data_IF_011921251048
#
_entry.id   IF_011921251048
#
_cell.length_a   1.000
_cell.length_b   1.000
_cell.length_c   1.000
_cell.angle_alpha   90.00
_cell.angle_beta   90.00
_cell.angle_gamma   90.00
#
_symmetry.space_group_name_H-M   'P 1'
#
loop_
_entity.id
_entity.type
_entity.pdbx_description
1 polymer ?
#
# COMPACT_ATOMS: atom_id res chain seq x y z
N UNK A 1 6.75 -3.26 18.91
CA UNK A 1 5.47 -2.93 19.73
C UNK A 1 4.60 -4.41 19.48
N UNK A 2 4.87 -5.66 18.88
CA UNK A 2 4.13 -6.75 18.75
C UNK A 2 4.48 -7.64 19.99
N UNK A 3 5.74 -7.35 20.75
CA UNK A 3 5.92 -8.11 21.84
C UNK A 3 5.30 -7.99 22.72
N UNK A 4 4.62 -7.21 22.91
CA UNK A 4 3.49 -7.20 24.22
C UNK A 4 2.77 -8.42 23.80
N UNK A 5 2.34 -8.63 22.86
CA UNK A 5 1.45 -9.53 22.22
C UNK A 5 2.14 -10.85 22.29
N UNK A 6 3.49 -11.08 22.66
CA UNK A 6 3.67 -12.50 23.03
C UNK A 6 3.74 -13.16 24.17
N UNK A 7 3.51 -12.01 25.53
CA UNK A 7 3.45 -12.74 26.69
C UNK A 7 2.48 -13.09 27.16
N UNK A 8 0.92 -13.24 26.29
CA UNK A 8 -0.21 -14.26 26.88
C UNK A 8 -0.32 -15.47 25.42
N UNK A 9 0.17 -16.69 26.55
CA UNK A 9 -0.48 -18.32 26.56
C UNK A 9 0.48 -18.99 26.04
N UNK A 10 1.03 -20.23 26.84
CA UNK A 10 1.72 -21.32 27.10
C UNK A 10 2.18 -21.79 26.16
N UNK A 11 3.05 -23.06 26.14
CA UNK A 11 3.32 -23.80 25.28
C UNK A 11 2.36 -24.89 25.32
N UNK A 12 1.68 -25.26 24.34
CA UNK A 12 0.98 -26.64 24.15
C UNK A 12 0.02 -26.80 22.75
N UNK A 13 0.21 -25.75 22.14
CA UNK A 13 -1.08 -26.09 20.67
C UNK A 13 0.07 -26.18 19.49
N UNK A 14 1.09 -26.47 19.11
CA UNK A 14 1.70 -26.72 18.14
C UNK A 14 1.04 -27.65 17.45
N UNK A 15 0.26 -27.38 16.06
CA UNK A 15 -0.09 -28.24 14.86
C UNK A 15 -1.40 -27.64 14.50
N UNK A 16 -1.43 -27.20 13.36
CA UNK A 16 -2.88 -26.34 13.08
C UNK A 16 -3.57 -25.17 13.14
N UNK A 17 -2.76 -24.48 13.66
CA UNK A 17 -3.31 -22.82 13.59
C UNK A 17 -3.01 -22.27 11.81
N UNK A 18 -4.30 -21.96 11.04
CA UNK A 18 -4.58 -21.43 9.95
C UNK A 18 -3.78 -19.42 10.60
N UNK A 19 -2.64 -19.17 10.64
CA UNK A 19 -2.01 -17.95 11.37
C UNK A 19 -2.95 -16.93 10.85
N UNK A 20 -3.88 -16.32 11.09
CA UNK A 20 -4.57 -15.43 11.00
C UNK A 20 -4.72 -14.51 12.33
N UNK A 21 -4.03 -13.32 12.17
CA UNK A 21 -4.74 -12.13 12.92
C UNK A 21 -6.09 -11.42 13.12
N UNK A 22 -6.59 -11.97 13.81
CA UNK A 22 -7.85 -11.37 13.96
C UNK A 22 -8.24 -10.31 15.20
N UNK A 23 -8.71 -9.34 14.44
CA UNK A 23 -9.07 -8.45 15.59
C UNK A 23 -10.76 -7.76 15.57
N UNK A 24 -11.23 -8.04 16.42
CA UNK A 24 -13.01 -7.73 16.71
C UNK A 24 -12.99 -6.52 16.86
N UNK A 25 -13.76 -5.05 16.33
CA UNK A 25 -13.84 -4.30 16.70
C UNK A 25 -12.63 -3.32 16.04
N UNK A 26 -12.33 -2.11 16.23
CA UNK A 26 -11.51 -0.87 15.95
C UNK A 26 -10.77 -1.55 16.50
N UNK A 27 -9.36 -0.95 15.57
CA UNK A 27 -7.91 -1.21 15.54
C UNK A 27 -6.93 -0.38 15.02
N UNK A 28 -6.18 0.57 16.46
CA UNK A 28 -5.44 1.56 16.22
C UNK A 28 -3.54 0.52 15.91
N UNK A 29 -3.30 0.74 15.29
CA UNK A 29 -1.42 0.06 15.20
C UNK A 29 -0.44 1.29 15.11
N UNK A 30 0.22 1.70 16.27
CA UNK A 30 1.39 2.68 16.43
C UNK A 30 2.53 2.11 16.64
N UNK A 31 3.12 1.62 15.33
CA UNK A 31 4.68 1.47 15.43
C UNK A 31 5.38 1.83 13.82
N UNK A 32 6.33 2.08 13.77
CA UNK A 32 6.69 3.17 12.49
C UNK A 32 8.02 2.43 12.40
N UNK A 33 8.66 1.32 12.85
CA UNK A 33 10.03 1.12 12.63
C UNK A 33 10.45 -0.23 12.12
N UNK A 34 9.22 -1.17 11.33
CA UNK A 34 9.36 -2.57 10.74
C UNK A 34 8.60 -2.45 9.87
N UNK A 35 9.00 -2.46 8.18
CA UNK A 35 8.03 -2.89 7.06
C UNK A 35 7.47 -3.96 7.26
N UNK A 36 5.66 -3.83 7.04
CA UNK A 36 5.12 -4.65 7.33
C UNK A 36 5.19 -5.99 6.70
N UNK A 37 5.63 -6.21 5.56
CA UNK A 37 6.21 -7.17 5.19
C UNK A 37 6.91 -8.63 5.75
N UNK A 38 8.11 -7.67 6.33
CA UNK A 38 8.79 -8.76 7.48
C UNK A 38 8.15 -8.75 8.79
N UNK A 39 7.19 -8.04 8.86
CA UNK A 39 6.06 -8.65 10.57
C UNK A 39 5.52 -9.84 10.12
N UNK A 40 4.74 -9.96 8.84
CA UNK A 40 3.73 -10.46 8.39
C UNK A 40 4.56 -11.65 8.30
N UNK A 41 5.43 -11.77 7.28
CA UNK A 41 5.91 -13.14 6.74
C UNK A 41 7.07 -13.90 7.49
N UNK A 42 7.57 -13.04 8.62
CA UNK A 42 8.46 -14.18 9.52
C UNK A 42 7.12 -15.03 10.85
N UNK A 43 6.35 -14.12 10.51
CA UNK A 43 5.21 -15.21 11.68
C UNK A 43 4.15 -16.15 10.68
N UNK A 44 4.06 -15.95 9.48
CA UNK A 44 3.56 -16.44 8.60
C UNK A 44 2.21 -16.15 8.72
N UNK A 45 1.97 -14.83 8.34
CA UNK A 45 0.48 -14.37 8.71
C UNK A 45 -0.05 -14.57 7.05
N UNK A 46 -1.22 -15.35 7.39
CA UNK A 46 -1.54 -15.77 5.79
C UNK A 46 -2.91 -14.49 5.97
N UNK A 47 -3.67 -13.94 7.34
CA UNK A 47 -4.90 -13.04 7.18
C UNK A 47 -4.67 -11.80 8.14
N UNK A 48 -4.82 -10.52 7.99
CA UNK A 48 -5.06 -9.68 8.89
C UNK A 48 -6.49 -9.45 8.51
N UNK A 49 -7.51 -9.72 9.32
CA UNK A 49 -8.67 -9.52 9.91
C UNK A 49 -9.43 -8.76 10.67
N UNK A 50 -9.55 -7.26 10.43
CA UNK A 50 -10.21 -6.19 11.33
C UNK A 50 -11.89 -5.90 10.99
N UNK A 51 -12.26 -6.19 12.10
CA UNK A 51 -14.44 -6.43 12.05
C UNK A 51 -14.58 -4.91 12.27
N UNK A 52 -13.69 -3.42 11.85
CA UNK A 52 -13.80 -2.27 12.95
C UNK A 52 -13.11 -1.26 11.35
N UNK A 53 -13.27 -0.40 12.13
CA UNK A 53 -12.19 0.68 11.67
C UNK A 53 -10.49 0.37 11.78
N UNK A 54 -9.77 0.24 10.78
CA UNK A 54 -8.06 -0.01 10.98
C UNK A 54 -7.20 1.43 10.94
N UNK A 55 -6.93 1.66 11.95
CA UNK A 55 -6.09 2.46 12.08
C UNK A 55 -4.48 2.35 12.05
N UNK A 56 -3.80 2.86 11.03
CA UNK A 56 -2.26 2.68 11.25
C UNK A 56 -1.71 3.81 11.38
N UNK A 57 -0.93 4.05 12.07
CA UNK A 57 -0.17 5.15 12.62
C UNK A 57 1.10 4.78 12.04
N UNK A 58 1.12 5.33 10.57
CA UNK A 58 2.31 4.62 10.02
C UNK A 58 2.22 4.31 8.39
N UNK A 59 3.20 3.50 7.74
CA UNK A 59 2.96 3.23 6.19
C UNK A 59 2.25 1.68 6.27
N UNK A 60 2.01 0.69 5.97
CA UNK A 60 1.59 -0.43 5.37
C UNK A 60 2.22 -0.32 3.83
N UNK A 61 3.79 -1.38 4.13
CA UNK A 61 4.46 -1.72 3.44
C UNK A 61 4.36 -2.88 2.86
N UNK A 62 3.59 -3.74 1.82
CA UNK A 62 4.11 -4.59 0.81
C UNK A 62 5.05 -5.12 -0.14
N UNK A 63 6.30 -5.21 0.07
CA UNK A 63 7.41 -5.06 -0.90
C UNK A 63 7.65 -6.50 -1.39
N UNK A 64 6.51 -7.90 -0.89
CA UNK A 64 6.15 -9.04 -1.75
C UNK A 64 5.41 -9.25 -2.70
N UNK A 65 5.92 -10.35 -3.71
CA UNK A 65 4.97 -10.78 -4.91
C UNK A 65 3.83 -11.90 -4.35
N UNK A 66 3.45 -11.98 -3.59
CA UNK A 66 2.90 -13.05 -2.86
C UNK A 66 1.33 -12.56 -2.50
N UNK A 67 0.86 -13.27 -2.84
CA UNK A 67 -1.17 -13.13 -2.28
C UNK A 67 -1.37 -12.94 -0.94
N UNK A 68 -0.33 -13.29 -0.15
CA UNK A 68 -0.24 -13.04 1.37
C UNK A 68 0.40 -11.93 2.29
N UNK A 69 0.00 -11.50 3.39
CA UNK A 69 -1.32 -11.70 4.28
C UNK A 69 -2.59 -10.81 2.70
N UNK A 70 -3.73 -11.58 3.36
CA UNK A 70 -4.66 -11.28 2.93
C UNK A 70 -5.23 -10.17 3.77
N UNK A 71 -5.63 -8.71 2.99
CA UNK A 71 -6.26 -8.23 4.39
C UNK A 71 -7.78 -7.55 3.91
N UNK A 72 -8.42 -8.03 5.46
CA UNK A 72 -9.70 -7.49 5.44
C UNK A 72 -10.11 -6.48 6.41
N UNK A 73 -11.03 -5.21 5.92
CA UNK A 73 -11.36 -4.37 6.67
C UNK A 73 -12.79 -4.31 6.90
N UNK A 74 -13.43 -4.64 7.79
CA UNK A 74 -15.11 -4.45 7.34
C UNK A 74 -15.50 -2.76 7.91
N UNK A 75 -14.53 -1.90 8.24
CA UNK A 75 -14.81 -0.71 8.69
C UNK A 75 -14.02 0.06 7.41
N UNK A 76 -13.23 1.69 7.79
CA UNK A 76 -12.41 2.19 7.34
C UNK A 76 -11.11 2.40 7.33
N UNK A 77 -9.75 2.16 6.18
CA UNK A 77 -8.77 1.62 6.62
C UNK A 77 -7.62 3.67 6.34
N UNK A 78 -7.51 3.88 6.93
CA UNK A 78 -6.55 4.90 7.72
C UNK A 78 -5.25 4.78 7.88
N UNK A 79 -4.20 5.26 6.83
CA UNK A 79 -3.14 5.29 7.10
C UNK A 79 -2.03 6.67 6.76
N UNK A 80 -0.64 6.48 6.86
CA UNK A 80 -0.31 7.56 6.00
C UNK A 80 0.50 7.16 4.37
N UNK A 81 1.32 5.81 4.37
CA UNK A 81 1.28 5.40 2.83
C UNK A 81 1.12 3.91 2.94
N UNK A 82 0.27 3.52 1.40
CA UNK A 82 0.19 2.36 1.68
C UNK A 82 1.12 2.19 0.20
N UNK A 83 1.98 0.86 0.20
CA UNK A 83 2.77 0.63 -1.12
C UNK A 83 2.44 -1.24 -1.05
N UNK A 84 1.59 -1.35 -1.74
CA UNK A 84 1.03 -2.50 -2.36
C UNK A 84 1.55 -3.24 -3.36
N UNK A 85 2.53 -4.81 -2.80
CA UNK A 85 2.74 -5.41 -3.37
C UNK A 85 1.42 -6.83 -3.73
N UNK A 86 1.48 -7.90 -3.58
CA UNK A 86 0.89 -9.00 -4.02
C UNK A 86 -0.54 -8.84 -2.97
N UNK A 87 0.16 -8.37 -1.92
CA UNK A 87 -1.51 -8.57 -0.98
C UNK A 87 -2.85 -8.32 -1.41
N UNK A 88 -3.61 -9.14 -1.62
CA UNK A 88 -5.38 -8.73 -1.87
C UNK A 88 -6.02 -8.04 -0.43
N UNK A 89 -6.62 -6.86 -0.91
CA UNK A 89 -7.41 -5.90 -0.07
C UNK A 89 -8.63 -6.11 -0.16
N UNK A 90 -9.45 -6.31 0.79
CA UNK A 90 -10.51 -5.89 0.90
C UNK A 90 -11.49 -4.76 1.89
N UNK A 91 -11.63 -4.33 1.56
CA UNK A 91 -12.08 -2.68 2.86
C UNK A 91 -13.69 -2.49 2.63
N UNK A 92 -14.56 -2.50 3.58
CA UNK A 92 -15.72 -2.32 3.28
C UNK A 92 -16.16 -0.80 3.02
N UNK A 93 -15.39 -0.47 4.02
CA UNK A 93 -15.94 1.05 3.50
C UNK A 93 -14.86 1.79 3.00
N UNK A 94 -13.97 3.54 3.60
CA UNK A 94 -13.32 4.33 2.70
C UNK A 94 -11.92 3.79 2.86
N UNK A 95 -11.07 3.94 1.90
CA UNK A 95 -9.24 4.20 2.08
C UNK A 95 -9.05 5.78 2.26
N UNK A 96 -7.92 5.93 3.44
CA UNK A 96 -8.24 6.94 3.22
C UNK A 96 -6.00 6.92 3.83
N UNK A 97 -5.14 7.52 2.37
CA UNK A 97 -3.85 7.51 2.31
C UNK A 97 -3.30 8.91 2.46
N UNK A 98 -1.86 9.68 2.85
CA UNK A 98 -1.11 10.21 1.93
C UNK A 98 -0.81 9.81 0.81
N UNK A 99 -0.55 8.68 0.48
CA UNK A 99 -0.12 8.30 -0.81
C UNK A 99 -0.45 6.69 -1.36
N UNK A 100 -0.85 6.53 -2.06
CA UNK A 100 -1.11 4.77 -2.62
C UNK A 100 -0.45 4.68 -3.75
N UNK A 101 0.35 3.62 -3.69
CA UNK A 101 1.23 3.08 -4.78
C UNK A 101 1.01 1.50 -4.64
N UNK A 102 0.61 0.74 -5.77
CA UNK A 102 0.56 -0.55 -6.20
C UNK A 102 1.73 -1.35 -7.14
N UNK A 103 2.54 -2.16 -6.70
CA UNK A 103 3.86 -2.52 -7.15
C UNK A 103 3.41 -2.71 -8.70
N UNK A 104 4.81 -3.10 -9.43
CA UNK A 104 4.75 -3.87 -10.75
C UNK A 104 4.19 -5.41 -10.68
N UNK A 105 3.64 -5.56 -11.47
CA UNK A 105 2.69 -7.01 -11.72
C UNK A 105 2.25 -7.61 -10.59
N UNK A 106 1.35 -6.49 -9.83
CA UNK A 106 0.65 -6.90 -9.05
C UNK A 106 -0.98 -7.04 -9.35
N UNK A 107 -0.96 -8.29 -9.77
CA UNK A 107 -2.54 -9.21 -10.14
C UNK A 107 -3.56 -9.06 -9.05
N UNK A 108 -3.27 -8.96 -8.04
CA UNK A 108 -3.71 -9.14 -6.28
C UNK A 108 -5.19 -8.04 -6.21
N UNK A 109 -6.09 -8.90 -5.95
CA UNK A 109 -7.55 -8.02 -5.58
C UNK A 109 -7.55 -6.75 -5.02
N UNK A 110 -7.41 -5.46 -4.81
CA UNK A 110 -7.96 -4.72 -4.19
C UNK A 110 -9.46 -4.27 -4.17
N UNK A 111 -10.26 -4.49 -3.33
CA UNK A 111 -11.53 -3.68 -3.89
C UNK A 111 -12.29 -2.91 -2.23
N UNK A 112 -12.22 -1.77 -2.73
CA UNK A 112 -12.95 -0.90 -1.88
C UNK A 112 -14.57 -0.15 -1.67
N UNK A 113 -15.14 -0.81 -0.95
CA UNK A 113 -16.83 -0.44 -0.85
C UNK A 113 -16.77 0.85 -1.14
N UNK A 114 -15.98 1.74 -0.33
CA UNK A 114 -16.16 3.29 -0.37
C UNK A 114 -15.27 4.26 -1.34
N UNK A 115 -15.11 5.36 -1.16
CA UNK A 115 -14.40 6.29 -1.85
C UNK A 115 -12.20 6.00 -1.21
N UNK A 116 -11.38 5.95 -2.37
CA UNK A 116 -10.36 6.57 -2.03
C UNK A 116 -10.09 7.74 -1.86
N UNK A 117 -9.25 8.08 -1.45
CA UNK A 117 -8.56 9.29 -0.40
C UNK A 117 -7.08 9.33 -0.41
N UNK A 118 -6.63 9.75 -1.94
CA UNK A 118 -5.01 9.82 -1.49
C UNK A 118 -4.25 10.54 -1.63
N UNK A 119 -3.10 11.41 -2.31
CA UNK A 119 -2.62 12.42 -2.72
C UNK A 119 -2.39 11.86 -3.86
N UNK A 120 -1.55 10.92 -4.34
CA UNK A 120 -1.07 10.05 -5.59
C UNK A 120 -1.74 8.15 -5.54
N UNK A 121 -2.14 8.06 -7.02
CA UNK A 121 -2.55 6.36 -7.44
C UNK A 121 -2.24 6.18 -8.19
N UNK A 122 -1.37 4.98 -8.19
CA UNK A 122 -1.39 4.65 -9.60
C UNK A 122 -1.63 2.88 -9.85
N UNK A 123 -2.76 2.97 -10.14
CA UNK A 123 -3.37 1.79 -10.88
C UNK A 123 -2.26 0.90 -11.76
N UNK A 124 -0.93 0.09 -11.08
CA UNK A 124 -0.43 -0.69 -11.85
C UNK A 124 -0.87 -2.30 -11.93
N UNK A 125 -2.23 -2.44 -12.17
CA UNK A 125 -2.62 -3.65 -12.18
C UNK A 125 -3.37 -4.22 -13.80
N UNK A 126 -2.97 -5.34 -13.65
CA UNK A 126 -3.05 -5.73 -14.91
C UNK A 126 -4.56 -6.57 -15.13
N UNK A 127 -5.47 -6.64 -15.94
CA UNK A 127 -6.92 -7.36 -16.16
C UNK A 127 -5.98 -8.66 -16.08
N UNK A 128 -6.83 -9.93 -15.78
CA UNK A 128 -6.42 -11.06 -15.17
C UNK A 128 -6.87 -12.11 -16.86
N UNK A 129 -5.75 -12.71 -17.12
CA UNK A 129 -5.86 -13.31 -18.33
C UNK A 129 -7.06 -14.01 -18.85
N UNK A 130 -7.45 -14.17 -17.72
CA UNK A 130 -8.57 -15.62 -17.86
C UNK A 130 -9.75 -14.78 -17.65
N UNK A 131 -9.93 -13.43 -17.19
CA UNK A 131 -11.14 -12.72 -16.58
C UNK A 131 -11.00 -11.53 -17.17
N UNK A 132 -10.59 -11.29 -18.66
CA UNK A 132 -10.15 -9.96 -18.24
C UNK A 132 -11.17 -8.44 -18.70
N UNK A 133 -12.31 -8.98 -18.48
CA UNK A 133 -13.91 -8.18 -17.85
C UNK A 133 -14.10 -7.66 -16.28
N UNK A 134 -12.69 -8.50 -15.65
CA UNK A 134 -12.51 -7.89 -13.83
C UNK A 134 -11.92 -7.17 -14.23
N UNK A 135 -11.52 -6.46 -13.24
CA UNK A 135 -10.73 -5.14 -13.20
C UNK A 135 -10.28 -5.60 -12.01
N UNK A 136 -8.59 -6.23 -11.31
CA UNK A 136 -8.19 -6.22 -10.01
C UNK A 136 -8.43 -5.19 -8.53
N UNK A 137 -8.86 -3.82 -9.07
CA UNK A 137 -8.69 -2.94 -8.67
C UNK A 137 -10.22 -2.31 -8.87
N UNK A 138 -11.16 -2.30 -7.77
CA UNK A 138 -12.54 -1.88 -7.75
C UNK A 138 -12.94 -0.95 -6.54
N UNK A 139 -13.73 0.10 -6.72
CA UNK A 139 -13.89 1.23 -5.85
C UNK A 139 -15.19 1.04 -6.18
N UNK A 140 -16.69 1.18 -4.69
CA UNK A 140 -17.91 1.90 -4.75
C UNK A 140 -17.78 3.02 -4.68
N UNK A 141 -17.34 3.60 -4.41
CA UNK A 141 -16.83 5.34 -4.38
C UNK A 141 -15.70 5.56 -5.38
N UNK A 142 -16.00 7.41 -4.96
CA UNK A 142 -15.02 8.01 -5.60
C UNK A 142 -13.46 7.81 -5.78
N UNK A 143 -12.79 8.17 -6.29
CA UNK A 143 -10.90 8.00 -6.36
C UNK A 143 -10.99 9.49 -6.43
N UNK A 144 -10.79 10.34 -4.94
CA UNK A 144 -10.46 11.64 -4.67
C UNK A 144 -8.70 11.21 -4.55
N UNK A 145 -7.70 10.85 -5.68
CA UNK A 145 -6.25 11.04 -6.21
C UNK A 145 -5.92 11.67 -7.35
N UNK A 146 -5.16 11.81 -7.54
CA UNK A 146 -4.11 12.11 -8.38
C UNK A 146 -3.55 10.66 -9.26
N UNK A 147 -4.69 10.10 -10.03
CA UNK A 147 -4.14 9.47 -10.58
C UNK A 147 -2.87 9.49 -11.68
N UNK A 148 -2.18 8.44 -11.97
CA UNK A 148 -1.26 8.68 -13.04
C UNK A 148 -0.58 7.03 -13.15
N UNK A 149 -0.92 6.99 -14.81
CA UNK A 149 -0.32 5.77 -15.49
C UNK A 149 0.86 6.10 -15.85
N UNK A 150 2.20 5.73 -14.73
CA UNK A 150 3.46 5.41 -15.70
C UNK A 150 3.85 4.70 -16.85
N UNK A 151 2.76 4.16 -17.37
CA UNK A 151 2.78 3.70 -18.36
C UNK A 151 2.48 4.73 -20.10
N UNK A 152 2.01 5.78 -19.45
CA UNK A 152 1.51 6.62 -20.21
C UNK A 152 1.88 7.88 -20.00
N UNK A 153 2.93 7.68 -19.18
CA UNK A 153 3.25 9.27 -18.73
C UNK A 153 5.09 9.46 -19.17
N UNK A 154 5.08 10.58 -19.88
CA UNK A 154 6.76 10.74 -20.44
C UNK A 154 7.65 10.99 -19.40
N UNK A 155 8.96 11.45 -19.80
CA UNK A 155 10.14 11.82 -18.28
C UNK A 155 9.83 12.65 -17.94
N UNK A 156 8.93 13.92 -18.57
CA UNK A 156 9.08 14.94 -18.06
C UNK A 156 7.63 14.79 -16.71
N UNK A 157 6.85 14.50 -16.85
CA UNK A 157 5.26 13.86 -16.15
C UNK A 157 6.16 13.61 -15.02
N UNK A 158 6.73 11.98 -14.86
CA UNK A 158 7.34 11.73 -13.69
C UNK A 158 7.96 12.46 -13.12
N UNK A 159 9.17 13.93 -13.23
CA UNK A 159 9.34 14.43 -12.95
C UNK A 159 8.78 15.78 -12.09
N UNK A 160 7.71 15.50 -12.75
CA UNK A 160 6.73 16.73 -12.50
C UNK A 160 5.86 16.61 -11.26
N UNK A 161 5.77 15.10 -10.83
CA UNK A 161 4.96 14.44 -9.85
C UNK A 161 5.68 13.32 -9.02
N UNK A 162 7.05 13.12 -8.98
CA UNK A 162 7.92 12.22 -8.08
C UNK A 162 9.28 13.28 -7.50
N UNK A 163 8.96 12.81 -6.27
CA UNK A 163 10.42 13.39 -5.64
C UNK A 163 11.95 12.97 -6.73
N UNK A 164 12.80 13.70 -7.03
CA UNK A 164 13.68 13.20 -7.99
C UNK A 164 14.60 12.12 -7.13
N UNK A 165 14.68 12.11 -5.93
CA UNK A 165 15.47 11.11 -5.14
C UNK A 165 14.50 9.24 -5.14
N UNK A 166 13.78 9.89 -5.87
CA UNK A 166 12.47 8.41 -6.34
C UNK A 166 12.67 7.74 -7.77
N UNK A 167 13.33 8.35 -8.32
CA UNK A 167 13.38 8.42 -9.56
C UNK A 167 14.93 7.87 -10.45
N UNK A 168 15.35 7.22 -11.53
CA UNK A 168 16.21 6.94 -12.04
C UNK A 168 16.36 6.43 -13.11
N UNK A 169 17.47 6.87 -14.18
CA UNK A 169 17.83 7.18 -15.71
C UNK A 169 18.72 5.71 -16.04
N UNK A 170 17.99 4.89 -16.96
CA UNK A 170 18.82 4.09 -17.50
C UNK A 170 18.37 4.08 -18.89
N UNK A 171 19.72 3.88 -19.59
CA UNK A 171 19.86 4.06 -21.16
C UNK A 171 18.72 5.01 -22.24
N UNK A 172 18.94 6.32 -20.82
CA UNK A 172 17.93 7.87 -21.41
C UNK A 172 16.64 7.63 -21.44
N UNK A 173 16.06 6.26 -20.54
CA UNK A 173 14.88 6.06 -20.28
C UNK A 173 14.53 6.79 -18.68
N UNK A 174 13.94 7.75 -18.31
CA UNK A 174 13.58 7.79 -16.69
C UNK A 174 12.47 6.76 -16.42
N UNK A 175 12.57 6.41 -15.21
CA UNK A 175 11.68 5.34 -14.59
C UNK A 175 11.43 5.85 -13.06
N UNK A 176 10.74 5.57 -11.95
CA UNK A 176 10.40 5.54 -10.73
C UNK A 176 11.20 4.09 -10.05
N UNK A 177 12.14 4.86 -9.48
CA UNK A 177 12.85 3.06 -9.07
C UNK A 177 11.66 2.62 -7.84
N UNK A 178 11.61 1.56 -7.56
CA UNK A 178 11.07 0.98 -6.63
C UNK A 178 11.63 0.97 -5.74
N UNK A 179 13.03 0.52 -5.08
CA UNK A 179 13.65 0.71 -4.37
C UNK A 179 14.15 1.88 -3.59
N UNK A 180 14.16 2.74 -4.44
CA UNK A 180 14.53 4.42 -4.07
C UNK A 180 12.92 4.65 -3.52
N UNK A 181 11.93 4.38 -3.85
CA UNK A 181 10.85 4.62 -3.72
C UNK A 181 10.09 4.12 -1.70
N UNK A 182 10.95 2.40 -1.92
CA UNK A 182 10.63 1.85 -0.71
C UNK A 182 11.46 2.81 0.34
N UNK A 183 12.79 3.28 -0.06
CA UNK A 183 13.69 4.09 0.91
C UNK A 183 12.98 4.70 1.09
N UNK A 184 12.80 5.58 0.47
CA UNK A 184 11.52 7.21 0.57
C UNK A 184 10.70 6.76 1.69
N UNK A 185 9.83 5.91 1.31
CA UNK A 185 8.71 5.44 2.77
C UNK A 185 9.48 4.95 3.97
N UNK A 186 10.47 4.36 4.16
CA UNK A 186 11.12 4.13 5.17
C UNK A 186 12.02 5.37 5.79
N UNK A 187 12.35 5.84 5.19
CA UNK A 187 13.18 7.20 5.40
C UNK A 187 12.25 8.35 5.97
N UNK A 188 10.66 7.96 5.87
CA UNK A 188 9.47 9.13 6.01
C UNK A 188 9.88 10.55 5.36
N UNK A 189 10.35 10.46 3.70
CA UNK A 189 10.35 11.20 2.78
C UNK A 189 9.65 11.41 1.90
N UNK A 190 8.73 12.38 1.12
CA UNK A 190 8.03 12.39 0.29
C UNK A 190 8.44 11.39 -1.25
N UNK A 191 7.33 10.80 -1.14
CA UNK A 191 7.75 10.20 -2.63
C UNK A 191 6.90 10.89 -4.06
N UNK A 192 6.00 11.42 -3.71
CA UNK A 192 5.50 12.78 -4.37
C UNK A 192 5.95 14.02 -4.07
N UNK A 193 6.02 14.77 -5.32
CA UNK A 193 5.95 16.74 -5.09
C UNK A 193 5.29 16.82 -4.29
N UNK A 194 5.11 17.75 -3.36
CA UNK A 194 4.30 18.66 -2.76
C UNK A 194 3.72 19.47 -3.71
N UNK A 195 2.97 19.99 -3.51
CA UNK A 195 2.38 20.82 -4.37
C UNK A 195 2.54 22.78 -4.10
N UNK A 196 3.83 22.82 -2.90
CA UNK A 196 4.41 23.72 -3.00
C UNK A 196 5.48 24.00 -3.60
N UNK A 197 6.27 22.95 -4.20
CA UNK A 197 7.37 22.80 -4.93
C UNK A 197 7.65 22.99 -6.13
N UNK A 198 6.29 23.37 -6.30
CA UNK A 198 5.64 23.53 -8.33
C UNK A 198 6.21 25.38 -8.74
N UNK A 199 5.94 25.90 -7.30
CA UNK A 199 6.15 27.09 -7.67
C UNK A 199 7.44 28.03 -8.00
N UNK A 200 8.71 27.52 -7.62
CA UNK A 200 9.77 27.95 -8.18
C UNK A 200 10.57 27.44 -9.41
N UNK A 201 9.78 26.53 -10.15
CA UNK A 201 9.85 26.71 -11.65
C UNK A 201 8.55 27.49 -12.45
N UNK A 202 7.93 27.82 -12.28
CA UNK A 202 7.80 29.27 -13.29
C UNK A 202 8.10 30.24 -13.61
N UNK A 203 9.58 30.36 -12.91
CA UNK A 203 9.87 31.70 -12.47
C UNK A 203 11.60 31.57 -12.88
N UNK A 204 11.81 30.70 -13.95
CA UNK A 204 13.02 31.58 -14.87
C UNK A 204 12.97 31.55 -16.26
#
# INVERSE_FOLDING_TARGET
>A
MLEQLSRRKGRRAQALLIRQSRFDGDLVLSDDRVPSSSWYGDRQVEALICTGDLQINGDLIDDSSHAKPILIVTGSLHLRSWLRGGMSAFIDAEVRASGFVVGHYNDSALMVGGDLKAAGYLPRARPYKDCPHILPHQFGGRIDARELDVGDIDPQGLREHFDPGVLTEEDGEIYLDERAVLSAVRERRPVWRLAADRVEQEQV
#
